data_IF_788819267656
#
_entry.id   IF_788819267656
#
_cell.length_a   1.000
_cell.length_b   1.000
_cell.length_c   1.000
_cell.angle_alpha   90.00
_cell.angle_beta   90.00
_cell.angle_gamma   90.00
#
_symmetry.space_group_name_H-M   'P 1'
#
loop_
_entity.id
_entity.type
_entity.pdbx_description
1 polymer ?
#
# COMPACT_ATOMS: atom_id res chain seq x y z
N UNK A 1 4.58 3.44 -12.99
CA UNK A 1 4.09 3.07 -12.11
C UNK A 1 5.41 2.95 -10.50
N UNK A 2 5.55 3.77 -10.01
CA UNK A 2 6.62 2.90 -8.72
C UNK A 2 5.99 2.03 -7.90
N UNK A 3 7.07 0.84 -7.47
CA UNK A 3 6.71 0.60 -6.52
C UNK A 3 5.86 -1.00 -6.78
N UNK A 4 5.48 -1.25 -8.00
CA UNK A 4 3.83 -1.94 -8.65
C UNK A 4 4.59 -3.33 -8.52
N UNK A 5 3.81 -4.10 -8.34
CA UNK A 5 4.27 -6.08 -8.32
C UNK A 5 2.57 -6.35 -7.73
N UNK A 6 2.88 -7.71 -8.61
CA UNK A 6 1.91 -8.65 -8.29
C UNK A 6 1.99 -9.84 -7.08
N UNK A 7 0.83 -9.81 -6.38
CA UNK A 7 0.87 -10.68 -4.89
C UNK A 7 0.92 -12.25 -5.34
N UNK A 8 0.70 -12.08 -6.67
CA UNK A 8 0.51 -13.74 -6.70
C UNK A 8 1.75 -14.93 -6.90
N UNK A 9 1.67 -15.94 -7.32
CA UNK A 9 2.82 -16.74 -7.53
C UNK A 9 3.10 -17.28 -5.84
N UNK A 10 2.99 -17.11 -5.14
CA UNK A 10 3.52 -17.13 -3.86
C UNK A 10 2.46 -18.65 -3.42
N UNK A 11 3.53 -19.71 -2.60
CA UNK A 11 2.32 -20.90 -2.25
C UNK A 11 1.76 -20.42 -0.89
N UNK A 12 0.88 -20.94 -0.63
CA UNK A 12 0.02 -21.39 0.37
C UNK A 12 -0.21 -22.26 1.06
N UNK A 13 -0.98 -22.29 2.34
CA UNK A 13 -1.01 -23.47 3.29
C UNK A 13 -1.53 -24.70 2.97
N UNK A 14 -2.69 -24.28 1.66
CA UNK A 14 -3.59 -25.16 1.44
C UNK A 14 -2.70 -26.11 -0.01
N UNK A 15 -2.09 -25.74 0.02
CA UNK A 15 -0.93 -26.74 -1.23
C UNK A 15 -1.08 -26.32 -2.76
N UNK A 16 -1.73 -25.03 -2.90
CA UNK A 16 -2.33 -24.09 -4.04
C UNK A 16 -0.98 -22.94 -3.66
N UNK A 17 -1.14 -22.32 -5.16
CA UNK A 17 -0.47 -21.20 -5.50
C UNK A 17 -1.39 -19.68 -6.19
N UNK A 18 -0.93 -18.69 -4.80
CA UNK A 18 -1.97 -17.68 -5.28
C UNK A 18 -2.21 -17.25 -6.86
N UNK A 19 -2.65 -17.35 -7.59
CA UNK A 19 -3.33 -17.01 -8.78
C UNK A 19 -2.98 -15.02 -9.15
N UNK A 20 -1.84 -15.52 -10.26
CA UNK A 20 -0.94 -14.37 -10.81
C UNK A 20 -2.18 -13.39 -12.01
N UNK A 21 -1.95 -11.51 -11.18
CA UNK A 21 -2.80 -11.05 -11.70
C UNK A 21 -4.09 -10.39 -11.34
N UNK A 22 -4.22 -10.83 -9.93
CA UNK A 22 -5.83 -11.11 -9.17
C UNK A 22 -5.60 -9.79 -8.12
N UNK A 23 -4.20 -9.49 -7.63
CA UNK A 23 -3.74 -8.67 -6.65
C UNK A 23 -2.53 -7.77 -7.22
N UNK A 24 -2.58 -6.42 -7.29
CA UNK A 24 -1.55 -5.65 -8.02
C UNK A 24 -1.55 -4.71 -6.46
N UNK A 25 -0.32 -4.50 -5.96
CA UNK A 25 0.27 -2.90 -5.48
C UNK A 25 0.84 -2.36 -6.02
N UNK A 26 1.05 -0.92 -5.61
CA UNK A 26 2.10 -0.21 -6.37
C UNK A 26 2.14 1.51 -5.31
N UNK A 27 2.94 2.10 -5.85
CA UNK A 27 2.48 3.64 -5.10
C UNK A 27 1.31 4.14 -6.13
N UNK A 28 1.10 5.50 -5.74
CA UNK A 28 0.21 6.44 -5.86
C UNK A 28 0.65 6.27 -8.10
N UNK A 29 -0.39 5.88 -8.81
CA UNK A 29 -0.46 6.26 -9.95
C UNK A 29 -0.44 7.42 -10.71
N UNK A 30 0.42 8.60 -10.32
CA UNK A 30 0.69 9.90 -10.70
C UNK A 30 1.23 10.31 -12.01
N UNK A 31 2.33 8.71 -12.61
CA UNK A 31 2.22 8.55 -13.84
C UNK A 31 2.49 7.66 -14.18
N UNK A 32 2.35 7.09 -15.61
CA UNK A 32 2.16 6.20 -16.66
C UNK A 32 3.30 6.30 -17.75
N UNK A 33 3.67 5.49 -17.73
CA UNK A 33 4.45 4.95 -18.94
C UNK A 33 3.62 4.20 -19.76
N UNK A 34 2.76 4.19 -21.25
CA UNK A 34 2.97 3.74 -22.52
C UNK A 34 2.88 1.95 -22.48
N UNK A 35 4.12 2.03 -22.04
CA UNK A 35 3.83 0.10 -21.24
C UNK A 35 3.12 -0.87 -20.50
N UNK A 36 3.08 0.35 -18.95
CA UNK A 36 1.84 0.51 -17.65
C UNK A 36 1.05 0.28 -18.60
N UNK A 37 0.73 1.29 -19.16
CA UNK A 37 -1.09 1.67 -19.94
C UNK A 37 -1.47 0.95 -20.13
N UNK A 38 -0.91 0.13 -20.98
CA UNK A 38 -1.27 -0.70 -22.19
C UNK A 38 -1.81 -2.00 -21.23
N UNK A 39 -0.57 -2.59 -20.07
CA UNK A 39 -0.80 -3.85 -19.35
C UNK A 39 -1.50 -3.74 -18.25
N UNK A 40 -2.32 -2.16 -17.96
CA UNK A 40 -3.39 -2.33 -16.79
C UNK A 40 -4.81 -2.22 -17.53
N UNK A 41 -4.60 -1.65 -18.80
CA UNK A 41 -5.88 -1.50 -19.89
C UNK A 41 -5.91 -2.87 -20.18
N UNK A 42 -5.06 -3.71 -20.38
CA UNK A 42 -5.54 -5.51 -21.18
C UNK A 42 -6.00 -6.18 -19.89
N UNK A 43 -6.19 -5.37 -18.30
CA UNK A 43 -6.34 -6.15 -16.78
C UNK A 43 -7.97 -6.48 -17.27
N UNK A 44 -8.53 -7.98 -16.39
CA UNK A 44 -9.81 -8.40 -16.15
C UNK A 44 -10.40 -7.79 -15.36
N UNK A 45 -11.49 -6.66 -15.47
CA UNK A 45 -12.37 -5.92 -14.85
C UNK A 45 -11.78 -5.11 -13.65
N UNK A 46 -10.34 -4.44 -13.80
CA UNK A 46 -9.96 -3.68 -13.16
C UNK A 46 -10.78 -2.58 -12.42
N UNK A 47 -10.37 -2.91 -10.96
CA UNK A 47 -10.78 -2.08 -9.54
C UNK A 47 -9.63 -1.85 -9.19
N UNK A 48 -9.55 -0.47 -8.71
CA UNK A 48 -8.15 0.73 -8.51
C UNK A 48 -9.02 1.37 -6.57
N UNK A 49 -8.29 0.71 -5.62
CA UNK A 49 -8.59 1.18 -4.59
C UNK A 49 -7.17 1.66 -4.17
N UNK A 50 -7.83 3.41 -3.41
CA UNK A 50 -6.73 4.32 -3.13
C UNK A 50 -6.71 4.78 -1.40
N UNK A 51 -5.89 4.26 -0.76
CA UNK A 51 -5.90 4.37 0.34
C UNK A 51 -5.19 5.44 1.03
N UNK A 52 -5.06 6.62 0.64
CA UNK A 52 -4.96 7.97 0.58
C UNK A 52 -5.18 8.63 1.77
N UNK A 53 -5.02 9.52 1.90
CA UNK A 53 -5.91 10.29 3.04
C UNK A 53 -6.82 11.42 1.98
N UNK A 54 -7.55 12.09 2.07
CA UNK A 54 -8.10 13.35 1.70
C UNK A 54 -7.22 14.09 1.38
N UNK A 55 -6.67 14.54 2.07
CA UNK A 55 -5.94 15.77 1.28
C UNK A 55 -4.44 15.14 0.55
N UNK A 56 -4.11 14.27 1.08
CA UNK A 56 -3.33 13.70 0.42
C UNK A 56 -3.56 13.53 -1.60
N UNK A 57 -5.17 13.16 -1.71
CA UNK A 57 -5.57 12.73 -2.94
C UNK A 57 -5.79 13.60 -3.37
N UNK A 58 -6.28 15.07 -2.77
CA UNK A 58 -6.30 16.32 -3.36
C UNK A 58 -5.07 17.03 -3.96
N UNK A 59 -4.06 16.71 -3.19
CA UNK A 59 -3.32 17.38 -3.62
C UNK A 59 -1.94 17.13 -4.61
N UNK A 60 -2.14 15.54 -4.63
CA UNK A 60 -1.87 14.45 -6.10
C UNK A 60 -2.79 13.94 -6.68
N UNK A 61 -3.83 14.02 -7.39
CA UNK A 61 -4.47 12.78 -8.03
C UNK A 61 -4.07 12.15 -8.67
N UNK A 62 -4.45 10.94 -8.38
CA UNK A 62 -3.55 9.86 -9.25
C UNK A 62 -4.16 9.78 -10.83
N UNK A 63 -3.54 9.92 -11.75
CA UNK A 63 -4.02 9.80 -13.19
C UNK A 63 -4.07 8.79 -13.83
N UNK A 64 -5.20 8.31 -13.52
CA UNK A 64 -5.94 7.07 -14.09
C UNK A 64 -6.48 7.28 -15.41
N UNK A 65 -6.12 6.16 -16.50
CA UNK A 65 -7.12 6.42 -17.98
C UNK A 65 -8.45 6.68 -17.75
N UNK A 66 -9.00 7.56 -18.40
CA UNK A 66 -10.64 7.50 -18.06
C UNK A 66 -11.73 6.37 -18.41
N UNK A 67 -11.22 5.64 -18.89
CA UNK A 67 -11.87 4.02 -18.92
C UNK A 67 -11.77 3.22 -17.53
N UNK A 68 -11.07 3.95 -16.60
CA UNK A 68 -11.05 2.98 -15.15
C UNK A 68 -11.62 4.42 -14.13
N UNK A 69 -11.78 5.72 -14.66
CA UNK A 69 -12.55 6.21 -13.38
C UNK A 69 -13.46 5.78 -12.49
N UNK A 70 -14.25 5.43 -13.30
CA UNK A 70 -15.64 4.43 -12.81
C UNK A 70 -15.26 3.63 -11.91
N UNK A 71 -14.55 2.79 -11.65
CA UNK A 71 -13.83 1.91 -10.83
C UNK A 71 -12.58 1.78 -9.76
N UNK A 72 -12.89 3.23 -9.79
CA UNK A 72 -12.01 3.74 -8.60
C UNK A 72 -12.53 3.88 -7.12
N UNK A 73 -12.10 3.39 -6.22
CA UNK A 73 -12.79 3.39 -4.31
C UNK A 73 -12.06 4.50 -3.69
N UNK A 74 -12.32 5.01 -3.29
CA UNK A 74 -11.34 5.62 -2.09
C UNK A 74 -11.83 5.19 -0.65
N UNK A 75 -10.68 4.41 -0.39
CA UNK A 75 -11.18 4.52 1.25
C UNK A 75 -9.89 5.20 2.17
N UNK A 76 -9.77 6.19 2.46
CA UNK A 76 -9.09 7.06 2.81
C UNK A 76 -8.79 6.43 4.27
N UNK A 77 -7.30 6.32 4.49
CA UNK A 77 -6.46 6.14 5.61
C UNK A 77 -5.70 7.19 6.28
N UNK A 78 -6.18 8.11 7.20
CA UNK A 78 -4.91 9.29 7.02
C UNK A 78 -3.96 9.16 7.62
N UNK A 79 -2.72 9.65 7.19
CA UNK A 79 -1.01 9.29 7.59
C UNK A 79 -1.30 10.21 9.05
N UNK A 80 -0.79 9.32 10.31
CA UNK A 80 -0.71 10.05 11.19
C UNK A 80 1.29 9.84 11.80
N UNK A 81 1.48 10.25 10.15
CA UNK A 81 3.38 10.23 10.40
C UNK A 81 3.87 11.77 11.12
N UNK A 82 3.25 12.71 11.34
CA UNK A 82 2.92 14.20 11.84
C UNK A 82 3.26 13.41 13.42
N UNK A 83 2.17 12.76 13.64
CA UNK A 83 2.16 12.54 15.18
C UNK A 83 3.33 11.29 15.75
N UNK A 84 3.96 10.48 14.88
CA UNK A 84 4.53 9.65 15.20
C UNK A 84 5.92 10.23 15.36
N UNK A 85 6.03 11.40 14.17
CA UNK A 85 7.41 12.03 13.96
C UNK A 85 7.38 13.49 15.54
N UNK A 86 5.87 14.03 16.18
CA UNK A 86 6.47 14.50 17.33
C UNK A 86 6.87 13.56 18.64
N UNK A 87 6.14 12.23 18.72
CA UNK A 87 6.91 11.48 19.76
C UNK A 87 8.31 11.14 19.46
N UNK A 88 8.89 11.32 18.66
CA UNK A 88 9.72 10.61 17.95
C UNK A 88 11.00 12.22 18.30
N UNK A 89 10.20 13.52 18.40
CA UNK A 89 11.34 14.34 18.49
C UNK A 89 11.64 14.43 20.04
N UNK A 90 10.49 13.99 21.16
CA UNK A 90 10.89 14.12 22.59
C UNK A 90 12.03 12.59 23.05
N UNK A 91 12.14 11.73 22.47
CA UNK A 91 12.77 10.29 22.42
C UNK A 91 14.39 10.71 21.88
N UNK A 92 15.44 10.38 23.00
CA UNK A 92 16.64 9.88 22.69
C UNK A 92 16.77 9.06 21.28
N UNK A 93 17.66 9.70 20.38
CA UNK A 93 17.58 8.76 19.06
C UNK A 93 18.77 7.66 19.33
N UNK A 94 19.47 8.08 20.72
CA UNK A 94 20.64 6.73 21.00
C UNK A 94 19.80 5.39 21.51
N UNK A 95 18.69 5.59 22.10
CA UNK A 95 17.29 4.80 22.87
C UNK A 95 16.83 3.69 21.55
N UNK A 96 17.55 3.12 20.82
CA UNK A 96 16.58 2.12 19.29
C UNK A 96 15.32 1.26 20.34
N UNK A 97 15.59 0.80 21.38
CA UNK A 97 14.37 0.45 21.90
C UNK A 97 12.95 1.01 22.39
N UNK A 98 12.77 2.38 23.02
CA UNK A 98 12.22 2.67 22.74
C UNK A 98 11.85 3.43 21.71
N UNK A 99 12.66 3.51 20.57
CA UNK A 99 11.62 4.57 19.38
C UNK A 99 11.28 2.96 18.80
N UNK A 100 11.35 1.70 18.80
CA UNK A 100 11.12 0.25 17.94
C UNK A 100 9.21 0.05 18.94
N UNK A 101 9.79 0.73 20.35
CA UNK A 101 8.36 0.24 20.96
C UNK A 101 6.85 1.74 20.94
N UNK A 102 7.62 2.67 20.05
CA UNK A 102 6.63 3.90 19.65
C UNK A 102 6.27 3.42 18.50
N UNK A 103 6.98 2.91 17.89
CA UNK A 103 6.59 2.18 16.04
C UNK A 103 5.65 1.17 16.62
N UNK A 104 5.98 0.36 17.35
CA UNK A 104 4.64 -0.81 17.24
C UNK A 104 3.46 -0.30 17.94
N UNK A 105 3.49 0.52 18.96
CA UNK A 105 2.41 1.32 19.44
C UNK A 105 1.88 2.12 18.33
N UNK A 106 2.11 3.10 17.50
CA UNK A 106 1.69 3.22 16.20
C UNK A 106 1.22 2.79 15.16
N UNK A 107 1.25 1.75 14.88
CA UNK A 107 1.10 0.59 13.79
C UNK A 107 -0.09 0.09 14.49
N UNK A 108 -0.16 -0.37 16.30
CA UNK A 108 -0.98 -1.22 16.75
C UNK A 108 -2.33 -0.29 16.57
N UNK A 109 -2.20 1.10 16.97
CA UNK A 109 -3.21 2.30 16.92
C UNK A 109 -3.84 2.30 15.37
N UNK A 110 -2.56 2.45 14.40
CA UNK A 110 -3.64 1.94 13.23
C UNK A 110 -4.25 1.35 12.56
N UNK A 111 -3.66 -0.02 12.72
CA UNK A 111 -4.78 -1.03 12.39
C UNK A 111 -6.48 -1.33 13.63
N UNK A 112 -6.14 -0.88 14.95
CA UNK A 112 -7.18 -0.70 15.34
C UNK A 112 -8.24 0.82 14.81
N UNK A 113 -7.95 2.03 14.52
CA UNK A 113 -8.58 2.65 14.68
C UNK A 113 -8.96 2.75 12.73
N UNK A 114 -8.53 1.66 11.89
CA UNK A 114 -8.47 1.71 10.53
C UNK A 114 -9.22 0.57 10.16
N UNK A 115 -9.93 -0.46 11.17
CA UNK A 115 -10.75 -1.88 10.77
C UNK A 115 -11.54 -1.36 9.84
N UNK A 116 -13.13 -0.53 9.83
CA UNK A 116 -13.62 -0.34 9.21
C UNK A 116 -13.21 -0.54 7.88
N UNK A 117 -12.25 0.41 7.70
CA UNK A 117 -12.05 0.87 6.26
C UNK A 117 -11.10 -0.49 5.66
N UNK A 118 -10.64 -1.45 6.44
CA UNK A 118 -9.72 -2.99 5.76
C UNK A 118 -11.15 -4.11 5.63
N UNK A 119 -11.87 -4.16 6.22
CA UNK A 119 -13.79 -4.52 6.52
C UNK A 119 -14.27 -3.88 5.04
N UNK A 120 -14.32 -2.91 4.83
CA UNK A 120 -15.13 -2.25 3.32
C UNK A 120 -13.79 -3.23 2.11
N UNK A 121 -12.54 -2.84 2.63
CA UNK A 121 -11.40 -3.69 1.55
C UNK A 121 -12.03 -4.78 1.12
N UNK A 122 -11.93 -5.45 2.33
CA UNK A 122 -12.16 -7.29 2.14
C UNK A 122 -13.68 -7.35 1.39
N UNK A 123 -14.23 -7.06 2.12
CA UNK A 123 -15.46 -6.50 1.26
C UNK A 123 -15.70 -6.50 -0.12
N UNK A 124 -15.43 -5.62 -0.66
CA UNK A 124 -14.90 -5.04 -2.07
C UNK A 124 -14.21 -6.05 -3.10
N UNK A 125 -12.83 -7.13 -2.19
CA UNK A 125 -12.37 -7.98 -2.66
C UNK A 125 -13.63 -9.09 -3.23
N UNK A 126 -14.07 -9.72 -2.04
CA UNK A 126 -14.72 -10.69 -2.04
C UNK A 126 -16.07 -10.49 -3.13
N UNK A 127 -16.43 -9.03 -3.23
CA UNK A 127 -17.78 -8.72 -3.65
C UNK A 127 -17.06 -8.90 -5.71
N UNK A 128 -15.95 -8.68 -5.45
CA UNK A 128 -15.18 -9.31 -6.79
C UNK A 128 -14.45 -9.57 -7.36
N UNK A 129 -14.57 -11.17 -7.30
CA UNK A 129 -13.42 -12.30 -7.37
C UNK A 129 -13.22 -12.65 -8.51
N UNK A 130 -13.90 -12.37 -9.52
CA UNK A 130 -13.23 -11.88 -10.96
C UNK A 130 -12.48 -10.90 -11.45
N UNK A 131 -12.06 -9.70 -10.69
CA UNK A 131 -11.45 -8.43 -11.46
C UNK A 131 -9.68 -8.56 -10.38
N UNK A 132 -9.26 -7.79 -11.24
CA UNK A 132 -7.99 -7.38 -11.23
C UNK A 132 -7.91 -5.86 -10.08
N UNK A 133 -7.55 -6.37 -8.48
CA UNK A 133 -7.59 -5.57 -7.63
C UNK A 133 -6.44 -4.93 -7.87
N UNK A 134 -6.44 -3.80 -8.12
CA UNK A 134 -5.25 -2.69 -7.84
C UNK A 134 -5.01 -1.68 -7.01
N UNK A 135 -3.99 -1.50 -5.96
CA UNK A 135 -4.69 -0.65 -4.56
C UNK A 135 -3.23 -0.35 -4.22
N UNK A 136 -3.29 1.24 -3.66
CA UNK A 136 -2.47 1.60 -3.60
C UNK A 136 -2.48 2.43 -2.15
N UNK A 137 -1.43 3.64 -1.67
CA UNK A 137 -1.55 4.35 -1.02
C UNK A 137 -0.32 5.57 -1.71
N UNK A 138 0.16 6.01 -0.81
CA UNK A 138 1.58 7.26 -1.13
C UNK A 138 2.10 7.01 -2.13
N UNK A 139 3.63 5.83 -1.43
CA UNK A 139 4.52 5.39 -1.53
C UNK A 139 4.13 3.84 -1.78
N UNK A 140 3.02 3.23 -1.81
CA UNK A 140 2.86 1.87 -1.58
C UNK A 140 3.36 0.87 -0.41
N UNK A 141 3.86 1.72 0.28
CA UNK A 141 4.79 1.05 1.20
C UNK A 141 3.89 0.57 2.62
N UNK A 142 3.59 1.21 3.65
CA UNK A 142 2.78 1.26 4.31
C UNK A 142 1.39 0.54 4.48
N UNK A 143 0.68 1.63 4.26
CA UNK A 143 -1.01 1.07 4.35
C UNK A 143 -1.07 -0.11 3.42
N UNK A 144 -0.32 0.27 1.85
CA UNK A 144 -0.67 -0.64 0.92
C UNK A 144 0.17 -2.14 1.50
N UNK A 145 1.19 -2.09 2.37
CA UNK A 145 1.69 -3.07 2.77
C UNK A 145 1.07 -4.27 3.73
N UNK A 146 0.44 -3.27 4.20
CA UNK A 146 -0.21 -3.72 5.59
C UNK A 146 -1.40 -4.81 5.04
N UNK A 147 -2.37 -3.98 3.97
CA UNK A 147 -3.11 -4.04 3.20
C UNK A 147 -2.81 -5.71 2.48
N UNK A 148 -1.73 -5.58 1.89
CA UNK A 148 -0.72 -6.81 0.94
C UNK A 148 -1.13 -8.03 2.42
N UNK A 149 -0.22 -7.72 3.37
CA UNK A 149 0.11 -8.71 4.36
C UNK A 149 -1.26 -9.72 4.92
N UNK A 150 -2.18 -8.78 4.86
CA UNK A 150 -3.73 -9.14 5.45
C UNK A 150 -4.34 -10.33 4.29
N UNK A 151 -4.58 -9.56 3.08
CA UNK A 151 -4.56 -10.68 1.93
C UNK A 151 -3.62 -12.26 1.85
N UNK A 152 -2.03 -11.98 1.95
CA UNK A 152 -1.63 -13.10 1.58
C UNK A 152 -1.65 -14.29 3.14
N UNK A 153 -1.72 -13.34 4.51
CA UNK A 153 -2.42 -14.07 5.60
C UNK A 153 -3.54 -14.83 5.36
N UNK A 154 -4.70 -13.68 4.63
CA UNK A 154 -6.19 -14.82 4.76
C UNK A 154 -6.01 -15.95 3.83
N UNK A 155 -4.88 -16.55 2.81
CA UNK A 155 -4.59 -17.02 1.88
C UNK A 155 -3.90 -18.04 2.25
N UNK A 156 -3.14 -18.29 3.42
CA UNK A 156 -2.40 -18.98 4.31
C UNK A 156 -0.49 -18.78 3.49
N UNK A 157 -0.66 -17.70 3.46
CA UNK A 157 1.33 -17.88 2.57
C UNK A 157 1.93 -17.50 3.71
N UNK A 158 3.04 -18.05 4.12
CA UNK A 158 4.01 -18.05 5.13
C UNK A 158 4.69 -16.69 5.59
N UNK A 159 4.78 -16.84 6.92
CA UNK A 159 4.74 -15.42 7.24
C UNK A 159 6.24 -14.81 6.90
N UNK A 160 6.85 -15.53 6.54
CA UNK A 160 8.72 -14.96 6.30
C UNK A 160 8.62 -14.21 4.85
N UNK A 161 7.56 -15.33 4.07
CA UNK A 161 7.47 -14.85 2.53
C UNK A 161 6.41 -13.46 2.51
N UNK A 162 5.49 -13.31 3.58
CA UNK A 162 4.56 -12.17 3.90
C UNK A 162 5.68 -10.88 4.00
N UNK A 163 6.52 -10.84 4.92
CA UNK A 163 7.93 -9.92 5.56
C UNK A 163 8.56 -9.83 4.42
N UNK A 164 9.15 -10.35 3.43
CA UNK A 164 9.67 -10.79 2.10
C UNK A 164 9.75 -9.51 1.27
N UNK A 165 7.65 -9.62 0.76
CA UNK A 165 7.19 -8.98 0.13
C UNK A 165 7.09 -7.29 0.62
N UNK A 166 6.64 -7.01 2.24
CA UNK A 166 6.53 -6.09 2.85
C UNK A 166 7.97 -5.16 2.38
N UNK A 167 8.77 -6.05 2.66
CA UNK A 167 10.31 -5.59 2.75
C UNK A 167 11.03 -4.57 1.84
N UNK A 168 10.30 -5.79 0.65
CA UNK A 168 10.81 -5.35 -1.24
C UNK A 168 10.73 -4.34 -1.00
N UNK A 169 9.98 -3.36 -0.80
CA UNK A 169 9.57 -1.82 -1.17
C UNK A 169 10.57 -1.17 -0.89
N UNK A 170 11.66 -1.50 0.20
CA UNK A 170 12.69 -0.53 0.33
C UNK A 170 13.29 -0.57 -0.75
N UNK A 171 13.54 -1.57 -1.50
CA UNK A 171 14.47 -1.76 -3.04
C UNK A 171 13.52 -1.23 -3.91
N UNK A 172 12.72 -1.32 -4.24
CA UNK A 172 11.57 -1.32 -5.13
C UNK A 172 10.58 -0.11 -5.77
N UNK A 173 10.92 0.64 -4.32
CA UNK A 173 9.85 2.72 -4.31
C UNK A 173 11.33 3.06 -4.45
N UNK A 174 10.93 4.08 -5.29
CA UNK A 174 12.55 4.81 -5.96
C UNK A 174 11.38 6.59 -5.52
N UNK A 175 12.08 7.19 -4.63
CA UNK A 175 11.23 8.64 -4.24
C UNK A 175 11.85 9.47 -5.08
N UNK A 176 10.47 10.21 -5.77
CA UNK A 176 10.41 11.35 -6.53
C UNK A 176 11.26 12.58 -5.64
N UNK A 177 11.85 13.30 -6.97
CA UNK A 177 12.47 14.42 -6.04
C UNK A 177 12.06 15.52 -5.50
N UNK A 178 10.64 15.54 -5.32
CA UNK A 178 9.95 16.30 -4.32
C UNK A 178 10.14 15.50 -3.07
N UNK A 179 9.80 14.51 -3.09
CA UNK A 179 9.95 13.22 -1.90
C UNK A 179 11.35 13.48 -0.94
N UNK A 180 11.99 13.58 -1.88
CA UNK A 180 13.75 13.92 -1.41
C UNK A 180 13.81 15.63 -0.76
N UNK A 181 13.43 16.24 -1.33
CA UNK A 181 13.49 17.55 -1.09
C UNK A 181 12.48 17.97 0.38
N UNK A 182 11.40 17.31 0.29
CA UNK A 182 10.87 17.33 1.57
C UNK A 182 11.95 16.17 2.57
N UNK A 183 12.16 15.39 2.43
CA UNK A 183 12.74 14.48 3.68
C UNK A 183 14.20 15.60 3.54
N UNK A 184 14.79 15.66 2.94
CA UNK A 184 15.72 17.28 3.15
C UNK A 184 15.70 18.16 4.27
N UNK A 185 14.54 18.44 4.08
CA UNK A 185 14.32 19.97 4.98
C UNK A 185 13.72 19.42 6.31
N UNK A 186 13.48 18.20 6.68
CA UNK A 186 12.84 17.55 7.77
C UNK A 186 14.37 16.85 8.40
N UNK A 187 15.66 16.85 7.82
CA UNK A 187 17.11 16.73 8.45
C UNK A 187 17.12 14.86 8.72
N UNK A 188 16.50 14.17 7.98
CA UNK A 188 16.61 12.82 8.18
C UNK A 188 17.20 12.31 6.95
#
# INVERSE_FOLDING_TARGET
INNLRDLGGKKTSFNKTLKKGLFLRCAAPTEWNEQIKTRIVALKKPLIIDFRGVQEEKNNPSQIPKSFLSKKVHLPIEPKVTELLRGLNEVDRSQKTEIDKIFQQAYRKYTIENIGTFEEFFKILFDNPDSTIMFHCTAGKDRTGFASALILSLFGVANETIMDDYLLSNKTYKPTQKVKGEVQKIGI
#
